data_IF_649246587363
#
_entry.id   IF_649246587363
#
_cell.length_a   1.000
_cell.length_b   1.000
_cell.length_c   1.000
_cell.angle_alpha   90.00
_cell.angle_beta   90.00
_cell.angle_gamma   90.00
#
_symmetry.space_group_name_H-M   'P 1'
#
loop_
_entity.id
_entity.type
_entity.pdbx_description
1 polymer ?
#
# COMPACT_ATOMS: atom_id res chain seq x y z
N UNK A 1 42.24 -44.01 45.73
CA UNK A 1 42.29 -42.38 45.45
C UNK A 1 42.59 -42.37 44.06
N UNK A 2 41.71 -41.79 43.26
CA UNK A 2 41.88 -41.10 42.26
C UNK A 2 41.58 -39.46 42.03
N UNK A 3 42.56 -38.89 41.29
CA UNK A 3 42.95 -37.28 41.26
C UNK A 3 41.99 -36.52 40.55
N UNK A 4 41.29 -35.64 41.11
CA UNK A 4 40.66 -35.02 40.71
C UNK A 4 40.92 -33.94 39.38
N UNK A 5 40.74 -34.43 38.17
CA UNK A 5 41.16 -33.75 36.84
C UNK A 5 40.47 -31.96 36.77
N UNK A 6 41.80 -31.26 36.93
CA UNK A 6 41.22 -29.82 37.20
C UNK A 6 39.96 -29.49 35.55
N UNK A 7 38.96 -29.05 35.96
CA UNK A 7 38.54 -28.57 35.26
C UNK A 7 38.71 -27.38 34.74
N UNK A 8 39.32 -27.08 33.23
CA UNK A 8 39.64 -25.58 32.23
C UNK A 8 38.24 -25.48 31.49
N UNK A 9 36.91 -25.31 31.89
CA UNK A 9 36.08 -24.62 30.43
C UNK A 9 36.60 -23.44 30.48
N UNK A 10 36.69 -23.59 29.15
CA UNK A 10 37.34 -22.56 28.21
C UNK A 10 35.95 -21.83 27.89
N UNK A 11 35.72 -20.69 28.30
CA UNK A 11 34.50 -19.62 27.93
C UNK A 11 34.55 -19.36 26.73
N UNK A 12 33.67 -19.97 25.91
CA UNK A 12 33.81 -19.55 24.04
C UNK A 12 32.47 -18.33 24.57
N UNK A 13 32.92 -17.24 24.92
CA UNK A 13 31.77 -16.16 24.50
C UNK A 13 31.66 -15.79 23.48
N UNK A 14 30.79 -16.36 22.74
CA UNK A 14 30.43 -15.80 21.36
C UNK A 14 29.62 -14.49 21.08
N UNK A 15 30.48 -13.86 20.62
CA UNK A 15 30.18 -12.20 20.85
C UNK A 15 29.21 -11.88 19.49
N UNK A 16 27.94 -12.53 19.91
CA UNK A 16 26.72 -11.61 18.84
C UNK A 16 26.92 -10.22 18.67
N UNK A 17 27.86 -9.84 18.97
CA UNK A 17 27.95 -8.25 19.26
C UNK A 17 28.11 -7.39 17.52
N UNK A 18 26.96 -7.68 16.51
CA UNK A 18 26.86 -6.75 15.77
C UNK A 18 25.24 -6.84 15.72
N UNK A 19 24.02 -6.77 16.51
CA UNK A 19 22.98 -6.20 15.42
C UNK A 19 23.39 -5.39 14.55
N UNK A 20 23.19 -5.79 13.31
CA UNK A 20 23.12 -4.59 12.66
C UNK A 20 21.80 -4.57 12.01
N UNK A 21 21.75 -3.27 12.72
CA UNK A 21 20.58 -2.23 13.20
C UNK A 21 20.65 -1.35 11.45
N UNK A 22 20.00 -2.13 10.22
CA UNK A 22 19.78 -2.07 8.96
C UNK A 22 18.56 -0.81 8.95
N UNK A 23 18.11 0.49 8.83
CA UNK A 23 17.03 0.82 9.05
C UNK A 23 16.81 1.92 7.89
N UNK A 24 15.11 1.65 7.10
CA UNK A 24 14.68 2.95 6.37
C UNK A 24 13.57 2.81 6.79
N UNK A 25 12.99 3.99 6.19
CA UNK A 25 11.41 4.38 6.58
C UNK A 25 10.82 5.60 5.07
N UNK A 26 9.77 4.34 4.60
CA UNK A 26 9.07 5.59 3.28
C UNK A 26 8.42 6.70 4.09
N UNK A 27 8.72 7.78 4.59
CA UNK A 27 8.25 8.50 5.59
C UNK A 27 7.27 9.83 4.62
N UNK A 28 7.48 9.53 3.51
CA UNK A 28 6.51 10.19 2.53
C UNK A 28 5.95 9.59 1.30
N UNK A 29 4.65 9.77 0.96
CA UNK A 29 4.32 9.31 -0.78
C UNK A 29 3.78 10.11 -1.28
N UNK A 30 3.47 10.18 -2.53
CA UNK A 30 2.55 11.38 -3.55
C UNK A 30 3.01 10.44 -4.82
N UNK A 31 1.24 10.61 -5.08
CA UNK A 31 0.68 9.78 -6.04
C UNK A 31 0.88 10.76 -7.43
N UNK A 32 0.74 10.24 -8.44
CA UNK A 32 1.24 11.35 -10.25
C UNK A 32 -0.29 12.04 -9.86
N UNK A 33 -1.55 11.53 -9.72
CA UNK A 33 -2.67 12.28 -9.29
C UNK A 33 -2.61 12.91 -7.81
N UNK A 34 -2.15 13.45 -7.05
CA UNK A 34 -2.15 13.90 -5.83
C UNK A 34 -2.30 12.97 -4.54
N UNK A 35 -2.62 13.35 -3.76
CA UNK A 35 -3.10 13.00 -2.40
C UNK A 35 -1.82 12.30 -1.69
N UNK A 36 -1.59 12.28 -0.16
CA UNK A 36 -0.62 12.01 0.21
C UNK A 36 -0.24 10.96 1.56
N UNK A 37 1.06 10.10 1.27
CA UNK A 37 0.76 8.96 2.44
C UNK A 37 2.12 8.63 2.95
N UNK A 38 2.58 7.57 3.24
CA UNK A 38 3.28 7.12 4.19
C UNK A 38 3.58 5.69 3.89
N UNK A 39 4.15 4.77 4.31
CA UNK A 39 4.53 3.14 4.63
C UNK A 39 3.68 2.83 6.03
N UNK A 40 3.33 1.75 5.58
CA UNK A 40 2.12 1.18 6.91
C UNK A 40 3.29 1.48 8.13
N UNK A 41 2.67 1.31 9.24
CA UNK A 41 3.18 1.32 10.25
C UNK A 41 4.35 2.41 10.81
N UNK A 42 4.89 3.44 9.64
CA UNK A 42 5.16 4.64 10.37
C UNK A 42 4.68 5.78 11.34
N UNK A 43 5.73 5.96 12.40
CA UNK A 43 5.03 7.03 13.71
C UNK A 43 6.13 7.38 13.53
N UNK A 44 5.05 9.15 13.39
CA UNK A 44 5.31 10.44 12.95
C UNK A 44 6.30 10.74 14.23
N UNK A 45 6.02 10.62 15.19
CA UNK A 45 6.99 11.29 16.63
C UNK A 45 8.12 10.28 16.48
N UNK A 46 8.21 9.35 15.90
CA UNK A 46 9.98 8.81 16.17
C UNK A 46 11.04 10.24 15.58
N UNK A 47 11.83 10.07 16.58
CA UNK A 47 12.53 10.74 16.22
C UNK A 47 13.63 10.56 15.35
N UNK A 48 14.11 11.41 13.98
CA UNK A 48 15.04 10.39 12.90
C UNK A 48 16.38 11.30 12.57
N UNK A 49 16.52 11.97 14.03
CA UNK A 49 18.30 13.00 14.08
C UNK A 49 18.99 11.88 14.25
N UNK A 50 18.90 10.66 14.35
CA UNK A 50 20.17 9.18 15.25
C UNK A 50 19.92 8.62 14.47
N UNK A 51 21.38 7.28 15.02
CA UNK A 51 21.20 5.99 14.03
C UNK A 51 21.65 4.44 15.24
N UNK A 52 21.23 4.81 16.15
CA UNK A 52 20.66 3.93 17.27
C UNK A 52 19.04 3.25 17.15
N UNK A 53 18.80 1.88 17.47
CA UNK A 53 18.01 1.73 17.55
C UNK A 53 16.46 1.92 18.28
N UNK A 54 17.36 2.17 19.23
CA UNK A 54 16.25 3.31 19.77
C UNK A 54 16.90 4.38 20.58
N UNK A 55 15.78 5.50 20.04
CA UNK A 55 14.62 6.00 19.72
C UNK A 55 14.10 5.47 18.14
N UNK A 56 15.61 5.81 17.33
CA UNK A 56 15.81 6.12 15.85
C UNK A 56 14.61 4.88 15.20
N UNK A 57 14.44 3.98 15.02
CA UNK A 57 14.29 2.84 14.42
C UNK A 57 13.54 2.22 14.57
N UNK A 58 11.88 2.69 15.47
CA UNK A 58 11.35 1.93 15.92
C UNK A 58 10.63 1.51 15.14
N UNK A 59 9.98 2.23 14.38
CA UNK A 59 8.73 2.22 12.64
C UNK A 59 9.61 1.91 12.08
N UNK A 60 10.79 1.30 11.45
CA UNK A 60 11.23 1.03 10.46
C UNK A 60 11.12 -0.17 10.05
N UNK A 61 10.29 -0.66 8.92
CA UNK A 61 9.78 -1.86 8.33
C UNK A 61 10.67 -2.87 8.20
N UNK A 62 10.67 -4.01 8.55
CA UNK A 62 11.56 -5.15 7.86
C UNK A 62 10.52 -6.35 7.04
N UNK A 63 11.02 -6.46 6.22
CA UNK A 63 10.87 -8.07 5.61
C UNK A 63 11.66 -9.11 5.46
N UNK A 64 10.84 -9.67 6.87
CA UNK A 64 12.01 -11.01 7.65
C UNK A 64 11.04 -11.68 8.51
N UNK A 65 11.19 -13.28 8.28
CA UNK A 65 10.90 -14.42 9.24
C UNK A 65 9.29 -14.45 8.19
N UNK A 66 8.20 -14.55 9.13
CA UNK A 66 7.05 -14.72 9.00
C UNK A 66 6.26 -13.63 7.99
N UNK A 67 6.45 -12.77 8.29
CA UNK A 67 7.06 -11.26 7.31
C UNK A 67 7.11 -10.80 5.98
N UNK A 68 8.30 -11.65 5.67
CA UNK A 68 8.92 -11.63 4.59
C UNK A 68 8.18 -11.53 3.29
N UNK A 69 7.44 -12.00 3.16
CA UNK A 69 6.74 -11.79 2.00
C UNK A 69 5.44 -11.32 2.05
N UNK A 70 4.74 -10.97 2.90
CA UNK A 70 4.32 -9.73 3.22
C UNK A 70 4.10 -8.57 3.42
N UNK A 71 3.57 -7.75 4.11
CA UNK A 71 3.47 -6.30 4.23
C UNK A 71 4.80 -6.04 5.15
N UNK A 72 5.59 -6.71 5.86
CA UNK A 72 6.54 -6.54 6.78
C UNK A 72 6.19 -6.14 8.48
N UNK A 73 7.24 -5.96 8.94
CA UNK A 73 6.75 -5.63 10.84
C UNK A 73 8.09 -4.82 11.11
N UNK A 74 7.25 -3.58 11.99
CA UNK A 74 8.13 -2.92 12.97
C UNK A 74 8.83 -3.39 14.52
N UNK A 75 9.96 -2.62 15.30
CA UNK A 75 9.89 -3.12 16.49
C UNK A 75 9.06 -2.38 17.29
N UNK A 76 8.47 -1.52 16.87
CA UNK A 76 7.53 -1.01 18.15
C UNK A 76 6.06 -1.66 17.99
N UNK A 77 5.45 -1.43 16.75
CA UNK A 77 3.94 -2.13 16.54
C UNK A 77 3.85 -3.45 16.33
N UNK A 78 5.28 -4.58 15.54
CA UNK A 78 5.08 -5.99 15.36
C UNK A 78 4.92 -5.60 13.94
N UNK A 79 4.32 -7.01 13.28
CA UNK A 79 3.74 -7.11 12.34
C UNK A 79 3.23 -5.71 11.65
N UNK A 80 2.77 -5.46 10.06
CA UNK A 80 2.04 -4.15 9.79
C UNK A 80 0.40 -4.96 9.78
N UNK A 81 -0.08 -3.67 9.81
CA UNK A 81 -1.75 -3.87 9.32
C UNK A 81 -2.05 -3.08 8.58
N UNK A 82 -2.70 -4.18 7.13
CA UNK A 82 -3.09 -3.23 6.10
C UNK A 82 -4.31 -2.08 6.68
N UNK A 83 -5.49 -2.92 7.12
CA UNK A 83 -6.42 -1.93 7.69
C UNK A 83 -6.21 -1.13 8.50
N UNK A 84 -5.72 -1.57 9.42
CA UNK A 84 -5.59 -0.44 10.62
C UNK A 84 -4.38 0.95 10.48
N UNK A 85 -2.98 0.26 9.44
CA UNK A 85 -2.28 1.30 9.47
C UNK A 85 -2.65 2.14 7.66
N UNK A 86 -3.64 1.86 7.15
CA UNK A 86 -3.85 2.30 6.01
C UNK A 86 -5.17 3.99 6.74
N UNK A 87 -5.77 3.51 8.07
CA UNK A 87 -6.72 3.94 8.79
C UNK A 87 -5.43 5.34 8.99
N UNK A 88 -4.65 4.60 9.76
CA UNK A 88 -3.47 5.65 11.04
C UNK A 88 -2.79 6.39 9.38
N UNK A 89 -2.58 6.11 8.50
CA UNK A 89 -1.99 7.09 7.56
C UNK A 89 -2.95 8.54 6.99
N UNK A 90 -4.30 8.15 6.54
CA UNK A 90 -5.05 8.89 6.63
C UNK A 90 -5.69 9.54 7.29
N UNK A 91 -5.74 9.55 8.64
CA UNK A 91 -5.47 10.10 9.96
C UNK A 91 -4.22 11.05 10.03
N UNK A 92 -3.34 10.85 9.65
CA UNK A 92 -2.13 11.32 9.95
C UNK A 92 -1.85 12.63 9.31
N UNK A 93 -2.12 12.41 7.82
CA UNK A 93 -2.18 13.32 6.56
C UNK A 93 -3.26 14.21 6.80
N UNK A 94 -4.51 13.59 6.89
CA UNK A 94 -5.65 14.30 6.76
C UNK A 94 -6.14 14.77 5.42
N UNK A 95 -5.31 13.61 4.38
CA UNK A 95 -5.59 13.83 2.86
C UNK A 95 -6.23 12.42 2.49
N UNK A 96 -6.20 12.65 1.01
CA UNK A 96 -6.75 11.25 0.42
C UNK A 96 -4.74 10.23 0.42
N UNK A 97 -5.59 9.06 0.22
CA UNK A 97 -4.24 7.84 -0.16
C UNK A 97 -3.82 8.71 -1.59
N UNK A 98 -2.42 8.18 -1.62
CA UNK A 98 -1.65 8.77 -2.93
C UNK A 98 -2.45 8.61 -4.02
N UNK A 99 -2.77 9.04 -4.80
CA UNK A 99 -3.52 8.90 -5.96
C UNK A 99 -3.01 8.65 -7.18
N UNK A 100 -2.88 7.38 -7.39
CA UNK A 100 -1.68 7.26 -8.68
C UNK A 100 -2.65 6.62 -10.24
N UNK A 101 -2.29 7.09 -11.39
CA UNK A 101 -3.19 6.64 -12.59
C UNK A 101 -2.00 5.50 -12.90
N UNK A 102 -2.96 4.88 -14.12
CA UNK A 102 -2.48 3.50 -14.70
C UNK A 102 -1.13 4.70 -15.61
N UNK A 103 -0.05 3.76 -15.69
CA UNK A 103 1.55 4.32 -16.21
C UNK A 103 2.14 5.74 -15.77
N UNK A 104 1.18 5.77 -14.20
CA UNK A 104 1.69 7.00 -13.32
C UNK A 104 3.05 6.49 -12.81
N UNK A 105 2.99 7.40 -11.75
CA UNK A 105 4.25 7.20 -10.74
C UNK A 105 3.92 7.36 -9.08
N UNK A 106 4.43 6.80 -7.94
CA UNK A 106 4.57 7.01 -6.95
C UNK A 106 5.67 7.55 -6.83
N UNK A 107 5.91 8.94 -6.17
CA UNK A 107 7.16 9.51 -5.77
C UNK A 107 7.26 9.08 -4.16
N UNK A 108 8.20 9.02 -3.65
CA UNK A 108 8.44 8.37 -2.64
C UNK A 108 9.61 9.66 -2.05
N UNK A 109 9.81 9.85 -0.39
CA UNK A 109 10.93 9.85 0.45
C UNK A 109 10.84 8.98 1.22
N UNK A 110 12.60 8.43 1.17
CA UNK A 110 12.99 7.22 1.95
C UNK A 110 14.27 8.24 2.98
N UNK A 111 13.61 8.28 4.31
CA UNK A 111 14.80 8.33 5.17
C UNK A 111 16.09 7.32 5.35
N UNK A 112 16.93 7.17 5.01
CA UNK A 112 18.05 6.81 5.28
C UNK A 112 18.11 6.91 6.86
N UNK A 113 17.81 5.86 7.79
CA UNK A 113 18.58 6.21 9.58
C UNK A 113 20.10 5.40 9.31
N UNK A 114 20.46 4.28 8.89
CA UNK A 114 21.64 4.32 8.78
C UNK A 114 22.36 3.40 7.60
N UNK A 115 23.38 3.28 7.55
CA UNK A 115 24.78 3.05 6.48
C UNK A 115 24.00 2.18 5.64
N UNK A 116 22.58 1.42 5.96
CA UNK A 116 22.39 -0.33 5.68
C UNK A 116 21.03 -0.13 5.15
N UNK A 117 20.11 1.35 5.46
CA UNK A 117 19.28 1.39 4.88
C UNK A 117 19.26 1.85 3.37
N UNK A 118 20.47 2.00 3.06
CA UNK A 118 20.52 3.18 1.49
C UNK A 118 19.83 1.71 0.49
N UNK A 119 19.81 2.38 -0.44
CA UNK A 119 19.72 1.85 -1.80
C UNK A 119 20.70 0.63 -2.68
N UNK A 120 20.13 0.16 -3.62
CA UNK A 120 19.15 0.71 -4.51
C UNK A 120 18.03 -0.58 -3.46
N UNK A 121 17.01 0.07 -4.00
CA UNK A 121 15.31 -0.27 -3.62
C UNK A 121 14.91 -0.63 -4.95
N UNK A 122 14.59 -2.05 -4.95
CA UNK A 122 13.53 -2.90 -5.98
C UNK A 122 12.08 -2.57 -5.47
N UNK A 123 11.02 -2.52 -6.04
CA UNK A 123 9.44 -1.93 -5.83
C UNK A 123 8.96 -3.07 -6.86
N UNK A 124 7.71 -3.63 -6.21
CA UNK A 124 6.67 -4.08 -6.30
C UNK A 124 5.13 -3.88 -6.43
N UNK A 125 4.53 -4.11 -6.70
CA UNK A 125 2.92 -3.74 -6.54
C UNK A 125 1.31 -5.33 -6.49
N UNK A 126 1.02 -5.06 -5.69
CA UNK A 126 0.00 -5.63 -5.29
C UNK A 126 -1.16 -5.40 -4.97
N UNK A 127 -1.84 -6.36 -6.37
CA UNK A 127 -3.26 -5.11 -7.25
C UNK A 127 -4.68 -5.37 -6.41
N UNK A 128 -4.82 -6.78 -5.88
CA UNK A 128 -5.53 -6.94 -4.58
C UNK A 128 -6.11 -5.80 -3.42
N UNK A 129 -5.27 -5.36 -2.68
CA UNK A 129 -4.95 -5.05 -1.48
C UNK A 129 -4.84 -6.20 -0.19
N UNK A 130 -4.15 -7.35 -0.59
CA UNK A 130 -3.96 -7.88 0.04
C UNK A 130 -2.91 -8.32 0.72
N UNK A 131 -1.64 -7.94 0.22
CA UNK A 131 -0.41 -7.79 0.09
C UNK A 131 0.47 -9.56 -0.05
N UNK A 132 -0.52 -10.17 -0.64
CA UNK A 132 0.05 -11.43 -0.85
C UNK A 132 0.27 -11.83 -1.99
N UNK A 133 0.21 -10.86 -2.96
CA UNK A 133 0.96 -11.50 -4.13
C UNK A 133 1.80 -10.12 -4.84
N UNK A 134 2.70 -10.12 -5.31
CA UNK A 134 3.54 -9.05 -5.84
C UNK A 134 3.94 -9.00 -7.55
N UNK A 135 4.35 -7.92 -7.86
CA UNK A 135 4.79 -7.80 -9.28
C UNK A 135 5.86 -6.80 -9.19
N UNK A 136 6.67 -7.11 -9.85
CA UNK A 136 7.66 -6.02 -9.89
C UNK A 136 7.39 -4.76 -10.89
N UNK A 137 7.58 -3.21 -10.27
CA UNK A 137 7.44 -2.26 -11.02
C UNK A 137 8.82 -1.78 -11.66
N UNK A 138 9.03 -0.81 -12.16
CA UNK A 138 10.50 -0.17 -12.62
C UNK A 138 10.41 0.99 -11.62
N UNK A 139 11.85 0.39 -10.95
CA UNK A 139 11.89 1.84 -10.24
C UNK A 139 12.75 2.86 -10.89
N UNK A 140 12.48 4.54 -11.87
CA UNK A 140 12.60 5.16 -12.48
C UNK A 140 14.09 5.87 -11.41
N UNK A 141 13.91 6.73 -10.23
CA UNK A 141 14.90 7.34 -9.86
C UNK A 141 15.15 6.74 -8.04
N UNK A 142 16.40 5.70 -7.98
CA UNK A 142 16.91 5.16 -6.83
C UNK A 142 17.39 5.78 -5.79
N UNK A 143 17.50 5.74 -4.36
CA UNK A 143 18.17 6.30 -3.60
C UNK A 143 20.28 4.70 -3.88
N UNK A 144 20.93 6.00 -3.57
CA UNK A 144 22.35 5.32 -3.76
C UNK A 144 22.63 4.72 -2.28
N UNK A 145 23.25 3.50 -2.81
CA UNK A 145 23.65 2.81 -1.75
C UNK A 145 24.87 1.62 -3.08
N UNK A 146 25.50 0.73 -2.40
CA UNK A 146 26.26 -0.58 -2.91
C UNK A 146 25.49 -1.56 -2.96
N UNK A 147 25.57 -3.01 -3.67
CA UNK A 147 25.04 -3.95 -3.82
C UNK A 147 24.41 -4.97 -2.60
N UNK A 148 24.94 -3.87 -1.13
CA UNK A 148 24.18 -4.77 0.74
C UNK A 148 23.09 -3.74 0.89
N UNK A 149 22.93 -2.50 -0.11
CA UNK A 149 21.99 -1.58 0.64
C UNK A 149 22.89 -0.49 1.49
N UNK A 150 24.35 -0.06 1.21
CA UNK A 150 25.13 0.45 2.43
C UNK A 150 25.55 1.58 1.65
N UNK A 151 25.12 3.00 2.58
CA UNK A 151 25.72 4.46 2.03
C UNK A 151 26.33 4.94 3.37
N UNK A 152 27.13 5.13 3.59
CA UNK A 152 27.32 6.03 4.99
C UNK A 152 27.65 7.09 5.16
N UNK A 153 27.59 7.84 3.87
CA UNK A 153 27.35 9.33 4.21
C UNK A 153 25.83 9.74 3.77
N UNK A 154 24.78 8.74 3.68
CA UNK A 154 23.75 9.84 3.59
C UNK A 154 22.57 8.61 5.14
N UNK A 155 23.67 8.18 6.36
CA UNK A 155 23.15 8.29 7.25
C UNK A 155 21.99 9.75 8.04
N UNK A 156 21.13 9.54 8.48
CA UNK A 156 20.22 10.66 8.79
C UNK A 156 19.41 11.56 7.77
N UNK A 157 19.96 10.91 6.26
CA UNK A 157 19.44 11.80 4.98
C UNK A 157 17.95 11.51 4.73
N UNK A 158 17.72 12.39 3.83
CA UNK A 158 16.13 11.92 3.31
C UNK A 158 16.44 11.81 1.19
N UNK A 159 16.09 11.07 0.55
CA UNK A 159 16.63 10.05 -0.36
C UNK A 159 15.36 10.29 -1.52
N UNK A 160 15.18 10.82 -2.70
CA UNK A 160 14.01 10.09 -3.90
C UNK A 160 14.17 8.94 -4.01
N UNK A 161 13.08 8.31 -3.97
CA UNK A 161 12.49 6.92 -4.44
C UNK A 161 11.21 7.33 -5.33
N UNK A 162 11.14 6.75 -6.76
CA UNK A 162 10.19 7.11 -7.66
C UNK A 162 9.91 5.75 -8.46
N UNK A 163 9.22 5.20 -8.10
CA UNK A 163 8.26 3.65 -8.70
C UNK A 163 7.50 4.03 -9.52
N UNK A 164 7.30 3.62 -10.79
CA UNK A 164 6.48 3.57 -12.04
C UNK A 164 5.13 2.82 -12.19
N UNK A 165 4.00 3.17 -11.96
CA UNK A 165 2.96 2.25 -12.38
C UNK A 165 3.11 1.80 -13.44
N UNK A 166 2.38 0.56 -13.26
CA UNK A 166 2.00 0.27 -14.90
C UNK A 166 0.88 0.77 -15.51
N UNK A 167 1.03 0.75 -16.90
CA UNK A 167 0.29 0.96 -17.87
C UNK A 167 -1.06 0.18 -17.74
N UNK A 168 -1.39 -0.92 -17.85
CA UNK A 168 -2.35 -1.56 -17.55
C UNK A 168 -2.33 -1.67 -16.25
N UNK A 169 -1.76 -1.54 -15.02
CA UNK A 169 -2.35 -1.42 -13.54
C UNK A 169 -3.91 -1.51 -13.31
N UNK A 170 -4.21 -2.35 -12.32
CA UNK A 170 -5.64 -1.73 -12.04
C UNK A 170 -5.60 -2.58 -10.54
N UNK A 171 -6.46 -1.69 -9.93
CA UNK A 171 -6.75 -2.00 -8.13
C UNK A 171 -7.78 -2.37 -8.07
N UNK A 172 -8.03 -3.34 -7.30
CA UNK A 172 -9.33 -3.72 -7.24
C UNK A 172 -9.52 -4.22 -5.34
N UNK A 173 -8.14 -3.45 -4.59
CA UNK A 173 -8.51 -4.03 -3.41
C UNK A 173 -9.74 -2.83 -2.86
N UNK A 174 -10.24 -2.85 -1.91
CA UNK A 174 -11.12 -2.25 -0.40
C UNK A 174 -10.15 -2.36 0.58
N UNK A 175 -10.21 -1.25 0.98
CA UNK A 175 -8.62 -1.08 2.41
C UNK A 175 -9.17 -0.04 3.25
N UNK A 176 -9.61 0.48 4.36
CA UNK A 176 -9.85 1.10 5.12
C UNK A 176 -11.40 2.03 4.47
N UNK A 177 -11.80 1.42 4.02
CA UNK A 177 -13.25 1.81 3.81
C UNK A 177 -12.97 2.97 2.20
N UNK A 178 -11.71 2.47 1.61
CA UNK A 178 -11.21 2.99 -0.07
C UNK A 178 -11.22 2.00 -1.07
N UNK A 179 -11.98 1.97 -1.78
CA UNK A 179 -11.93 1.38 -2.86
C UNK A 179 -10.65 1.66 -4.18
N UNK A 180 -10.63 0.62 -4.36
CA UNK A 180 -9.55 0.58 -5.94
C UNK A 180 -8.02 0.96 -5.38
N UNK A 181 -7.93 0.15 -4.16
CA UNK A 181 -6.73 0.40 -3.45
C UNK A 181 -5.61 -0.97 -4.15
N UNK A 182 -4.07 -0.40 -4.10
CA UNK A 182 -3.04 -1.21 -4.10
C UNK A 182 -2.47 -0.83 -2.84
N UNK A 183 -0.89 -2.25 -3.16
CA UNK A 183 -0.41 -2.29 -2.43
C UNK A 183 1.34 -1.68 -2.85
N UNK A 184 1.88 -1.24 -2.87
CA UNK A 184 3.16 -0.67 -3.12
C UNK A 184 4.07 -1.35 -2.39
N UNK A 185 5.16 -2.27 -2.74
CA UNK A 185 6.38 -2.46 -1.80
C UNK A 185 7.32 -2.06 -2.14
N UNK A 186 8.45 -1.37 -1.20
CA UNK A 186 9.60 -1.08 -1.78
C UNK A 186 10.27 -1.09 -0.45
N UNK A 187 11.71 -2.22 -0.74
CA UNK A 187 12.82 -2.56 -0.32
C UNK A 187 14.24 -2.62 -1.07
N UNK A 188 15.17 -2.59 -0.18
CA UNK A 188 16.59 -2.33 -0.04
C UNK A 188 16.91 -3.73 -0.04
N UNK A 189 18.43 -4.13 -0.80
CA UNK A 189 18.70 -5.43 -0.68
C UNK A 189 19.67 -5.65 0.41
N UNK A 190 19.44 -5.27 1.94
CA UNK A 190 20.19 -5.32 3.34
C UNK A 190 19.75 -6.61 3.63
N UNK A 191 20.71 -8.02 4.41
CA UNK A 191 20.77 -8.98 5.05
C UNK A 191 19.88 -9.08 5.64
N UNK A 192 20.59 -7.89 7.15
CA UNK A 192 19.74 -7.65 8.02
C UNK A 192 18.42 -7.96 7.82
N UNK A 193 17.61 -7.41 7.06
CA UNK A 193 16.28 -7.49 6.80
C UNK A 193 16.13 -6.86 5.49
N UNK A 194 15.55 -7.01 4.62
CA UNK A 194 15.06 -5.90 3.29
C UNK A 194 14.87 -4.87 4.41
N UNK A 195 14.74 -3.44 4.11
CA UNK A 195 14.27 -2.24 4.82
C UNK A 195 13.34 -1.20 3.84
N UNK A 196 12.40 -0.60 3.89
CA UNK A 196 11.49 0.12 3.53
C UNK A 196 10.10 0.24 3.60
N UNK A 197 9.86 -0.31 2.91
CA UNK A 197 7.83 -0.20 3.80
C UNK A 197 6.60 -0.79 2.70
N UNK A 198 5.63 -0.75 2.63
CA UNK A 198 4.51 -0.82 2.00
C UNK A 198 3.69 0.29 2.24
N UNK A 199 3.33 0.92 1.18
CA UNK A 199 2.45 2.17 0.70
C UNK A 199 1.51 1.65 0.09
N UNK A 200 -0.05 1.78 0.64
CA UNK A 200 -1.32 1.83 0.25
C UNK A 200 -1.49 3.24 -0.56
N UNK A 201 -1.69 2.90 -2.20
CA UNK A 201 -2.13 3.83 -2.67
C UNK A 201 -3.65 3.39 -3.54
N UNK A 202 -4.11 4.52 -4.10
CA UNK A 202 -5.79 4.58 -4.83
C UNK A 202 -5.59 4.87 -6.37
N UNK A 203 -6.06 3.71 -7.08
CA UNK A 203 -6.23 4.53 -8.25
C UNK A 203 -6.83 5.86 -8.68
N UNK A 204 -6.74 6.48 -9.46
CA UNK A 204 -7.24 8.08 -9.35
C UNK A 204 -8.88 7.98 -10.21
N UNK A 205 -9.85 7.85 -9.07
CA UNK A 205 -10.98 7.64 -10.24
C UNK A 205 -10.82 8.85 -11.46
N UNK A 206 -10.83 8.55 -12.24
CA UNK A 206 -10.86 9.12 -13.38
C UNK A 206 -11.54 10.55 -13.08
N UNK A 207 -11.71 11.33 -13.16
CA UNK A 207 -12.11 12.35 -12.32
C UNK A 207 -13.59 12.63 -13.39
N UNK A 208 -14.72 12.15 -12.96
CA UNK A 208 -15.66 12.28 -12.92
C UNK A 208 -16.12 13.89 -12.76
N UNK A 209 -15.29 14.42 -13.87
CA UNK A 209 -15.81 15.77 -14.07
C UNK A 209 -17.44 15.80 -13.94
N UNK A 210 -17.60 16.99 -12.97
CA UNK A 210 -18.93 17.06 -12.89
C UNK A 210 -19.45 17.78 -14.75
N UNK A 211 -20.44 16.77 -15.05
CA UNK A 211 -21.23 17.08 -16.00
C UNK A 211 -21.78 17.78 -15.87
N UNK A 212 -21.55 19.41 -16.15
CA UNK A 212 -22.43 20.15 -16.42
C UNK A 212 -22.83 20.07 -17.84
N UNK A 213 -23.86 19.81 -17.88
CA UNK A 213 -25.13 19.80 -19.35
C UNK A 213 -24.97 20.53 -19.97
N UNK A 214 -24.18 21.08 -21.24
CA UNK A 214 -24.05 21.61 -21.82
C UNK A 214 -25.22 21.64 -23.07
N UNK A 215 -26.16 21.98 -22.71
CA UNK A 215 -26.90 22.39 -23.73
C UNK A 215 -26.89 21.98 -24.95
N UNK A 216 -27.26 21.06 -25.96
CA UNK A 216 -27.32 21.23 -27.12
C UNK A 216 -27.75 22.57 -28.09
N UNK A 217 -26.60 23.32 -28.30
CA UNK A 217 -27.44 24.42 -29.14
C UNK A 217 -27.19 24.26 -30.81
N UNK A 218 -27.93 23.90 -31.47
CA UNK A 218 -28.43 24.15 -32.88
C UNK A 218 -27.49 24.42 -33.63
N UNK A 219 -26.90 24.35 -34.91
CA UNK A 219 -26.43 24.44 -36.09
C UNK A 219 -27.47 26.12 -36.62
N UNK A 220 -26.73 27.19 -36.58
CA UNK A 220 -27.34 28.07 -37.33
C UNK A 220 -26.12 28.64 -38.68
N UNK A 221 -27.12 27.50 -39.74
CA UNK A 221 -26.72 27.98 -41.24
C UNK A 221 -26.40 29.24 -41.50
N UNK A 222 -25.70 29.98 -42.10
CA UNK A 222 -25.71 31.39 -42.59
C UNK A 222 -26.47 32.24 -43.71
N UNK A 223 -27.44 32.58 -43.93
CA UNK A 223 -28.41 32.86 -45.48
C UNK A 223 -27.61 34.03 -45.85
N UNK A 224 -27.83 33.85 -47.04
CA UNK A 224 -27.26 34.94 -47.80
C UNK A 224 -28.71 35.60 -48.65
N UNK A 225 -28.62 36.86 -48.68
CA UNK A 225 -30.35 37.46 -49.17
C UNK A 225 -30.03 37.31 -50.65
N UNK A 226 -31.19 37.58 -51.33
CA UNK A 226 -32.29 37.93 -52.95
C UNK A 226 -33.08 37.61 -52.73
N UNK A 227 -34.41 38.39 -53.22
CA UNK A 227 -34.84 39.63 -53.59
C UNK A 227 -36.16 39.03 -54.30
N UNK A 228 -37.38 40.08 -53.60
CA UNK A 228 -38.52 40.29 -54.20
C UNK A 228 -39.86 39.77 -54.52
N UNK A 229 -40.44 39.04 -54.38
CA UNK A 229 -41.94 39.42 -54.86
C UNK A 229 -43.57 39.36 -54.28
N UNK A 230 -43.92 40.74 -54.27
CA UNK A 230 -45.16 41.02 -53.85
C UNK A 230 -46.16 40.04 -54.42
N UNK A 231 -47.34 39.71 -52.95
CA UNK A 231 -48.71 39.40 -53.18
C UNK A 231 -49.60 39.21 -51.95
N UNK A 232 -50.63 40.15 -52.14
CA UNK A 232 -52.17 40.42 -50.59
C UNK A 232 -53.15 39.04 -50.87
N UNK A 233 -53.10 38.47 -49.74
CA UNK A 233 -54.58 38.48 -49.22
C UNK A 233 -54.37 37.74 -47.81
N UNK A 234 -54.99 38.22 -46.81
CA UNK A 234 -56.50 38.19 -46.66
C UNK A 234 -57.30 36.97 -47.21
N UNK A 235 -57.63 36.03 -45.51
CA UNK A 235 -58.70 35.30 -45.30
C UNK A 235 -58.73 34.82 -44.38
N UNK A 236 -60.14 34.76 -43.85
CA UNK A 236 -60.40 35.13 -42.27
C UNK A 236 -61.42 33.43 -42.10
N UNK A 237 -62.02 33.54 -40.91
CA UNK A 237 -62.81 32.44 -40.55
C UNK A 237 -62.06 31.50 -39.74
N UNK A 238 -62.24 31.24 -38.89
CA UNK A 238 -63.90 30.97 -37.61
C UNK A 238 -64.98 29.46 -38.14
N UNK A 239 -64.47 28.57 -37.56
CA UNK A 239 -65.78 27.74 -36.72
C UNK A 239 -65.47 26.52 -35.83
N UNK A 240 -66.25 26.44 -35.07
CA UNK A 240 -66.58 25.63 -33.73
C UNK A 240 -67.15 24.41 -34.32
N UNK A 241 -66.46 23.81 -33.16
CA UNK A 241 -67.84 22.42 -33.15
C UNK A 241 -67.04 21.36 -31.71
N UNK A 242 -67.46 21.52 -30.45
CA UNK A 242 -68.04 20.73 -29.53
C UNK A 242 -68.17 19.17 -29.61
N UNK A 243 -68.48 18.40 -28.30
CA UNK A 243 -68.94 17.46 -28.22
C UNK A 243 -67.71 16.18 -28.28
N UNK A 244 -67.63 15.35 -27.10
CA UNK A 244 -68.37 14.87 -26.11
C UNK A 244 -67.63 13.93 -25.23
N UNK A 245 -68.49 13.71 -24.17
CA UNK A 245 -68.11 13.02 -22.73
C UNK A 245 -67.39 11.10 -22.98
N UNK A 246 -67.09 11.09 -21.61
CA UNK A 246 -67.20 9.30 -20.96
C UNK A 246 -66.39 10.05 -19.94
N UNK A 247 -66.71 10.13 -18.96
CA UNK A 247 -67.84 8.74 -17.76
C UNK A 247 -66.54 8.02 -16.83
N UNK A 248 -66.94 7.94 -15.52
CA UNK A 248 -66.27 8.15 -14.46
C UNK A 248 -66.54 6.10 -14.37
N UNK A 249 -66.00 5.49 -13.70
CA UNK A 249 -65.64 5.47 -12.10
C UNK A 249 -64.80 3.54 -11.61
N UNK A 250 -64.03 4.02 -10.35
CA UNK A 250 -63.91 2.88 -9.51
C UNK A 250 -62.92 2.10 -9.55
N UNK A 251 -62.15 1.58 -8.92
CA UNK A 251 -62.19 0.92 -7.28
C UNK A 251 -61.25 -0.53 -7.43
N UNK A 252 -60.81 -0.31 -6.57
CA UNK A 252 -60.24 -2.27 -6.65
C UNK A 252 -58.42 -1.70 -6.05
N UNK A 253 -58.56 -2.71 -4.66
CA UNK A 253 -57.15 -2.32 -3.53
C UNK A 253 -56.41 -4.10 -3.68
N UNK A 254 -55.53 -4.16 -3.56
CA UNK A 254 -55.14 -5.45 -2.95
C UNK A 254 -53.93 -5.08 -2.18
N UNK A 255 -53.60 -5.37 -0.85
CA UNK A 255 -52.58 -5.47 -0.30
C UNK A 255 -52.17 -7.01 0.41
N UNK A 256 -51.13 -7.54 0.40
CA UNK A 256 -50.75 -8.74 1.43
C UNK A 256 -49.45 -8.71 2.00
N UNK A 257 -49.45 -8.96 3.36
CA UNK A 257 -48.23 -8.84 4.14
C UNK A 257 -47.32 -10.36 4.04
N UNK A 258 -46.48 -10.39 4.68
CA UNK A 258 -45.52 -11.41 5.76
C UNK A 258 -44.92 -12.52 5.22
N UNK A 259 -43.83 -12.41 5.88
CA UNK A 259 -43.20 -13.35 6.40
C UNK A 259 -42.17 -14.93 6.06
N UNK A 260 -40.99 -14.16 6.46
CA UNK A 260 -40.07 -15.25 7.26
C UNK A 260 -39.58 -16.81 7.43
N UNK A 261 -38.00 -16.71 7.43
CA UNK A 261 -37.67 -17.60 8.36
C UNK A 261 -37.28 -18.91 7.38
N UNK A 262 -35.90 -19.57 7.44
CA UNK A 262 -35.58 -20.36 8.34
C UNK A 262 -33.92 -20.42 8.46
N UNK A 263 -33.49 -20.31 9.58
CA UNK A 263 -32.02 -20.43 10.08
C UNK A 263 -31.47 -21.91 9.92
N UNK A 264 -30.05 -22.29 9.99
CA UNK A 264 -29.29 -22.56 11.02
C UNK A 264 -28.53 -23.71 10.55
N UNK A 265 -26.97 -23.52 11.29
CA UNK A 265 -26.32 -24.43 12.15
C UNK A 265 -25.06 -23.73 13.01
N UNK A 266 -24.68 -24.58 14.50
CA UNK A 266 -24.67 -24.34 15.36
C UNK A 266 -23.00 -24.97 15.41
N UNK A 267 -22.45 -25.11 16.44
CA UNK A 267 -21.37 -25.83 16.68
C UNK A 267 -20.01 -24.91 17.55
N UNK A 268 -19.19 -25.66 18.87
CA UNK A 268 -19.05 -24.81 20.22
C UNK A 268 -17.71 -25.71 20.62
N UNK A 269 -16.81 -25.23 21.35
CA UNK A 269 -15.92 -25.53 21.93
C UNK A 269 -14.56 -25.38 21.12
N UNK A 270 -13.04 -24.57 21.64
CA UNK A 270 -13.33 -25.04 23.42
C UNK A 270 -11.81 -24.30 23.30
N UNK A 271 -11.68 -23.47 24.76
CA UNK A 271 -10.27 -22.13 25.14
C UNK A 271 -9.44 -23.85 25.54
N UNK A 272 -8.02 -23.62 24.78
CA UNK A 272 -6.65 -24.00 25.74
C UNK A 272 -5.87 -23.32 24.88
N UNK A 273 -4.82 -22.97 25.91
CA UNK A 273 -3.84 -21.84 26.80
C UNK A 273 -2.54 -23.20 26.30
N UNK A 274 -1.53 -22.90 25.32
CA UNK A 274 -0.33 -23.75 25.19
C UNK A 274 0.59 -22.30 25.07
N UNK A 275 2.02 -22.75 26.01
CA UNK A 275 3.21 -21.64 26.29
C UNK A 275 4.00 -22.85 25.18
N UNK A 276 4.44 -22.60 24.45
CA UNK A 276 5.85 -22.95 23.92
C UNK A 276 7.04 -23.29 24.64
N UNK A 277 7.11 -23.96 25.12
CA UNK A 277 9.04 -24.19 25.59
C UNK A 277 9.63 -24.89 24.64
N UNK A 278 11.21 -24.16 24.69
CA UNK A 278 12.20 -24.62 24.11
C UNK A 278 12.65 -25.80 24.35
N UNK A 279 12.43 -26.49 23.04
CA UNK A 279 13.32 -28.01 23.02
C UNK A 279 14.74 -27.82 22.36
N UNK A 280 16.01 -27.91 22.58
CA UNK A 280 17.03 -28.11 21.93
C UNK A 280 16.84 -29.79 21.22
N UNK A 281 17.27 -30.08 19.86
CA UNK A 281 17.60 -31.21 19.52
C UNK A 281 19.27 -31.14 19.19
N UNK A 282 19.75 -31.98 19.92
CA UNK A 282 21.31 -32.56 19.35
C UNK A 282 21.26 -33.29 18.82
N UNK A 283 21.75 -33.48 17.22
CA UNK A 283 22.40 -34.63 16.50
C UNK A 283 23.58 -34.57 16.11
N UNK A 284 24.37 -35.21 16.41
CA UNK A 284 26.17 -35.22 16.16
C UNK A 284 26.48 -36.04 15.27
N UNK A 285 27.81 -35.57 14.81
CA UNK A 285 28.47 -36.36 13.64
C UNK A 285 28.25 -36.24 12.07
N UNK A 286 29.56 -36.25 11.63
CA UNK A 286 30.97 -36.79 11.59
C UNK A 286 32.01 -36.38 10.60
N UNK A 287 33.00 -35.65 10.78
CA UNK A 287 34.54 -35.72 10.36
C UNK A 287 34.55 -34.70 8.88
N UNK A 288 35.79 -33.86 8.92
CA UNK A 288 36.66 -33.90 8.96
C UNK A 288 37.98 -33.03 8.52
N UNK A 289 39.51 -33.68 9.57
CA UNK A 289 40.03 -32.21 10.38
C UNK A 289 40.77 -32.05 8.35
N UNK A 290 42.00 -31.11 8.27
CA UNK A 290 42.53 -30.71 7.73
C UNK A 290 43.26 -29.59 7.83
N UNK A 291 44.42 -29.16 9.38
CA UNK A 291 45.43 -28.75 8.88
C UNK A 291 45.67 -27.40 7.80
N UNK A 292 46.30 -26.11 8.88
CA UNK A 292 47.03 -24.88 8.72
C UNK A 292 48.35 -25.32 8.88
N UNK A 293 49.05 -25.02 8.17
CA UNK A 293 50.41 -24.80 8.05
C UNK A 293 50.83 -22.92 7.89
N UNK A 294 51.29 -22.31 8.88
CA UNK A 294 52.02 -20.98 8.59
C UNK A 294 53.43 -21.35 8.39
N UNK A 295 53.74 -20.20 7.68
CA UNK A 295 54.74 -20.47 7.57
C UNK A 295 55.59 -18.81 7.59
N UNK A 296 56.11 -18.00 8.72
CA UNK A 296 57.10 -16.57 8.37
C UNK A 296 58.55 -17.14 8.37
N UNK A 297 58.74 -16.61 7.61
CA UNK A 297 60.13 -15.90 7.46
C UNK A 297 60.64 -15.71 6.23
#
# INVERSE_FOLDING_TARGET
MAPIKNLLVALFVAADLAAVSAHSVITNAVGDAGGSGMALGVDTSTPRDGTRRRPFQQDATRFRGNSADTVGETLSAGDNDIEQGTLDIMEETGTELPQVNPGGSLEMTVHQVNSDGAGPYTCMINADGTGTSWDNIEVTTNVEGNERGRNRDGEMGDFPLVASIPADQNCTGTVAGEDNVCLVRCQNPARAGPFGGVIPVQMASGNAGNATEAGNTGSAGTGSATDNTNDTANDTTNDTTNDTTDDTTAGGANGNASNNNNDNTNGNGDDDEEEDEDEDENDASTRNNRRTARFSA
#
